data_IF_832033657538
#
_entry.id   IF_832033657538
#
_cell.length_a   1.000
_cell.length_b   1.000
_cell.length_c   1.000
_cell.angle_alpha   90.00
_cell.angle_beta   90.00
_cell.angle_gamma   90.00
#
_symmetry.space_group_name_H-M   'P 1'
#
loop_
_entity.id
_entity.type
_entity.pdbx_description
1 polymer ?
#
# COMPACT_ATOMS: atom_id res chain seq x y z
N UNK A 1 -15.90 28.56 4.67
CA UNK A 1 -15.84 29.12 3.51
C UNK A 1 -16.59 27.95 2.79
N UNK A 2 -17.19 29.11 1.25
CA UNK A 2 -18.05 28.43 0.37
C UNK A 2 -17.37 27.62 -0.64
N UNK A 3 -17.76 26.33 -0.64
CA UNK A 3 -17.34 25.27 -1.76
C UNK A 3 -17.49 25.83 -2.83
N UNK A 4 -16.31 25.54 -4.12
CA UNK A 4 -15.84 26.35 -4.77
C UNK A 4 -17.28 25.38 -6.06
N UNK A 5 -17.19 25.31 -7.56
CA UNK A 5 -17.90 24.60 -8.28
C UNK A 5 -17.20 23.99 -9.03
N UNK A 6 -15.81 24.14 -8.89
CA UNK A 6 -14.65 23.68 -9.80
C UNK A 6 -13.47 23.65 -8.93
N UNK A 7 -13.03 22.86 -9.33
CA UNK A 7 -11.52 22.42 -8.51
C UNK A 7 -10.21 21.70 -9.47
N UNK A 8 -8.85 21.70 -8.99
CA UNK A 8 -7.91 21.62 -9.75
C UNK A 8 -7.82 19.96 -9.12
N UNK A 9 -7.15 19.06 -10.54
CA UNK A 9 -7.65 17.70 -10.28
C UNK A 9 -6.47 16.93 -11.16
N UNK A 10 -5.97 15.74 -10.70
CA UNK A 10 -5.41 14.97 -12.08
C UNK A 10 -6.22 14.46 -12.48
N UNK A 11 -6.57 14.37 -14.35
CA UNK A 11 -7.13 12.96 -15.26
C UNK A 11 -6.15 12.61 -15.46
N UNK A 12 -6.09 11.33 -15.52
CA UNK A 12 -6.11 10.07 -16.50
C UNK A 12 -6.47 10.28 -17.92
N UNK A 13 -5.83 10.64 -18.79
CA UNK A 13 -6.56 10.64 -20.20
C UNK A 13 -6.71 9.20 -20.84
N UNK A 14 -5.27 7.86 -20.95
CA UNK A 14 -4.93 6.67 -21.59
C UNK A 14 -4.73 6.21 -20.46
N UNK A 15 -4.32 4.47 -21.07
CA UNK A 15 -3.63 3.56 -20.28
C UNK A 15 -2.39 3.33 -20.77
N UNK A 16 -1.78 4.62 -21.47
CA UNK A 16 0.07 4.13 -21.38
C UNK A 16 0.81 4.26 -19.97
N UNK A 17 0.03 4.74 -19.23
CA UNK A 17 1.04 5.10 -18.22
C UNK A 17 0.64 6.83 -17.41
N UNK A 18 1.39 6.83 -16.15
CA UNK A 18 1.68 7.67 -15.30
C UNK A 18 1.69 9.25 -16.25
N UNK A 19 2.90 9.06 -17.45
CA UNK A 19 2.78 10.15 -18.39
C UNK A 19 1.88 10.72 -18.73
N UNK A 20 0.40 10.12 -19.14
CA UNK A 20 -0.51 10.73 -19.89
C UNK A 20 -1.83 11.35 -18.58
N UNK A 21 -0.73 11.41 -17.30
CA UNK A 21 -1.73 12.09 -16.03
C UNK A 21 -1.53 13.27 -16.47
N UNK A 22 -2.96 14.54 -16.45
CA UNK A 22 -2.94 15.90 -16.54
C UNK A 22 -3.47 16.48 -15.51
N UNK A 23 -2.73 17.66 -15.51
CA UNK A 23 -3.61 18.37 -14.16
C UNK A 23 -4.45 19.05 -15.33
N UNK A 24 -5.97 19.19 -14.65
CA UNK A 24 -6.87 20.32 -15.01
C UNK A 24 -7.51 21.25 -13.86
N UNK A 25 -8.31 22.22 -13.94
CA UNK A 25 -8.61 23.21 -13.60
C UNK A 25 -10.10 23.67 -13.27
N UNK A 26 -10.83 23.11 -14.01
CA UNK A 26 -12.37 22.88 -14.06
C UNK A 26 -12.95 21.44 -13.64
N UNK A 27 -12.73 20.74 -12.65
CA UNK A 27 -13.10 19.42 -12.64
C UNK A 27 -14.22 19.88 -11.68
N UNK A 28 -15.72 19.37 -12.08
CA UNK A 28 -16.45 19.64 -10.70
C UNK A 28 -16.00 19.25 -9.63
N UNK A 29 -17.02 19.90 -8.90
CA UNK A 29 -16.56 19.78 -7.30
C UNK A 29 -18.03 18.61 -6.77
N UNK A 30 -17.73 17.00 -6.61
CA UNK A 30 -18.37 16.24 -6.64
C UNK A 30 -19.47 16.36 -4.93
N UNK A 31 -20.31 16.45 -4.56
CA UNK A 31 -21.86 16.35 -4.12
C UNK A 31 -21.55 14.80 -3.26
N UNK A 32 -21.49 14.92 -1.67
CA UNK A 32 -21.57 13.85 -1.12
C UNK A 32 -23.20 12.88 -1.47
N UNK A 33 -22.92 11.97 -1.28
CA UNK A 33 -24.52 10.98 -1.19
C UNK A 33 -25.03 10.38 -0.04
N UNK A 34 -25.88 10.03 0.12
CA UNK A 34 -26.39 9.21 1.50
C UNK A 34 -24.81 8.03 1.85
N UNK A 35 -24.31 8.54 2.93
CA UNK A 35 -23.11 7.80 3.64
C UNK A 35 -21.79 7.97 3.21
N UNK A 36 -21.94 9.42 2.71
CA UNK A 36 -20.84 9.98 2.14
C UNK A 36 -20.31 11.16 3.41
N UNK A 37 -19.21 11.21 2.66
CA UNK A 37 -18.73 12.84 3.26
C UNK A 37 -17.72 13.52 2.42
N UNK A 38 -17.70 14.65 1.89
CA UNK A 38 -17.02 14.89 1.28
C UNK A 38 -15.97 15.99 1.97
N UNK A 39 -14.46 15.97 1.69
CA UNK A 39 -13.20 16.26 2.00
C UNK A 39 -12.44 17.42 1.22
N UNK A 40 -12.52 18.18 1.92
CA UNK A 40 -10.90 19.33 1.51
C UNK A 40 -9.59 18.47 1.22
N UNK A 41 -9.19 17.62 0.34
CA UNK A 41 -8.17 17.27 0.43
C UNK A 41 -6.69 18.20 0.95
N UNK A 42 -5.60 17.91 1.70
CA UNK A 42 -4.53 18.41 2.41
C UNK A 42 -3.83 17.68 1.90
N UNK A 43 -3.70 16.17 1.90
CA UNK A 43 -2.72 15.28 1.47
C UNK A 43 -4.02 13.87 0.59
N UNK A 44 -2.94 13.78 -0.39
CA UNK A 44 -3.35 12.42 -1.19
C UNK A 44 -2.01 11.31 -1.30
N UNK A 45 -2.29 10.10 -0.82
CA UNK A 45 -1.60 9.05 -0.56
C UNK A 45 -1.07 8.51 -2.40
N UNK A 46 0.30 8.70 -2.85
CA UNK A 46 0.39 8.03 -3.75
C UNK A 46 0.56 6.52 -3.86
N UNK A 47 0.31 5.70 -4.21
CA UNK A 47 0.36 3.59 -4.44
C UNK A 47 0.26 3.25 -5.31
N UNK A 48 1.07 2.26 -5.21
CA UNK A 48 1.63 1.34 -6.69
C UNK A 48 0.42 0.87 -7.23
N UNK A 49 -1.01 0.95 -7.10
CA UNK A 49 -2.09 0.49 -7.64
C UNK A 49 -2.70 2.04 -8.68
N UNK A 50 -2.35 3.17 -8.03
CA UNK A 50 -2.15 4.07 -9.48
C UNK A 50 -1.77 4.12 -10.31
N UNK A 51 -0.23 3.78 -10.48
CA UNK A 51 0.57 3.17 -11.10
C UNK A 51 -0.33 1.86 -12.54
N UNK A 52 -0.95 1.03 -11.49
CA UNK A 52 -1.33 -0.30 -12.48
C UNK A 52 -2.58 0.00 -13.33
N UNK A 53 -3.54 1.12 -12.47
CA UNK A 53 -4.38 1.68 -13.18
C UNK A 53 -3.81 2.73 -14.27
N UNK A 54 -3.03 2.92 -14.58
CA UNK A 54 -2.53 4.17 -15.66
C UNK A 54 -2.23 3.25 -16.41
N UNK A 55 -1.60 2.30 -16.12
CA UNK A 55 -1.00 0.96 -17.08
C UNK A 55 -1.83 0.45 -18.16
N UNK A 56 -3.36 0.30 -17.41
CA UNK A 56 -4.05 -0.66 -17.24
C UNK A 56 -4.42 -1.81 -17.00
N UNK A 57 -3.22 -2.40 -16.53
CA UNK A 57 -2.92 -3.29 -15.40
C UNK A 57 -3.95 -3.83 -14.20
N UNK A 58 -4.30 -3.32 -13.68
CA UNK A 58 -5.37 -3.26 -12.71
C UNK A 58 -6.59 -4.00 -13.17
N UNK A 59 -6.68 -5.27 -12.74
CA UNK A 59 -8.49 -5.39 -13.01
C UNK A 59 -9.78 -4.99 -12.28
N UNK A 60 -10.43 -5.10 -13.36
CA UNK A 60 -11.49 -3.61 -13.01
C UNK A 60 -11.64 -2.32 -12.58
N UNK A 61 -10.17 -2.05 -13.62
CA UNK A 61 -10.18 -0.70 -13.07
C UNK A 61 -10.47 0.50 -13.82
N UNK A 62 -10.43 1.78 -13.56
CA UNK A 62 -11.57 2.66 -14.35
C UNK A 62 -11.03 2.63 -15.61
N UNK A 63 -12.08 3.30 -16.57
CA UNK A 63 -11.34 4.32 -18.15
C UNK A 63 -11.44 5.57 -18.13
N UNK A 64 -10.16 5.73 -19.03
CA UNK A 64 -10.06 6.78 -19.28
C UNK A 64 -11.36 7.62 -19.92
N UNK A 65 -11.40 8.82 -19.70
CA UNK A 65 -10.43 9.75 -18.63
C UNK A 65 -11.15 9.44 -17.33
N UNK A 66 -10.55 9.51 -16.36
CA UNK A 66 -10.81 9.44 -14.88
C UNK A 66 -9.92 10.32 -13.98
N UNK A 67 -10.48 10.41 -13.06
CA UNK A 67 -9.37 11.21 -11.84
C UNK A 67 -8.87 10.49 -10.85
N UNK A 68 -7.66 10.39 -11.19
CA UNK A 68 -6.97 9.27 -10.19
C UNK A 68 -6.21 9.77 -8.91
N UNK A 69 -6.82 8.74 -8.15
CA UNK A 69 -6.34 8.54 -6.88
C UNK A 69 -6.55 7.78 -5.96
N UNK A 70 -6.43 7.27 -4.92
CA UNK A 70 -7.35 6.55 -4.23
C UNK A 70 -7.59 6.75 -2.90
N UNK A 71 -6.24 7.28 -1.97
CA UNK A 71 -5.93 7.79 -0.71
C UNK A 71 -6.26 9.09 -0.71
N UNK A 72 -7.36 9.73 0.23
CA UNK A 72 -6.52 10.78 0.97
C UNK A 72 -7.05 11.03 2.41
N UNK A 73 -6.30 12.32 2.90
CA UNK A 73 -6.39 13.01 3.97
C UNK A 73 -7.07 14.19 4.18
N UNK A 74 -7.75 14.99 4.95
CA UNK A 74 -8.16 16.35 4.77
C UNK A 74 -9.23 16.30 5.43
N UNK A 75 -10.09 17.75 5.62
CA UNK A 75 -10.75 18.21 6.60
C UNK A 75 -12.63 17.75 5.72
N UNK A 76 -13.37 17.20 6.79
CA UNK A 76 -14.62 17.25 6.46
C UNK A 76 -15.31 18.78 5.80
N UNK A 77 -15.92 18.63 4.59
CA UNK A 77 -16.77 20.42 4.57
C UNK A 77 -18.20 19.67 4.61
N UNK A 78 -18.63 18.90 3.59
CA UNK A 78 -19.85 18.32 4.26
C UNK A 78 -19.94 16.90 4.30
N UNK A 79 -21.30 16.04 5.16
CA UNK A 79 -21.86 14.76 5.51
C UNK A 79 -23.12 14.74 4.31
N UNK A 80 -23.28 13.51 3.96
CA UNK A 80 -24.32 13.41 3.87
C UNK A 80 -25.11 12.82 4.22
N UNK A 81 -26.36 11.92 3.55
CA UNK A 81 -27.30 11.87 4.53
C UNK A 81 -27.14 10.35 5.14
N UNK A 82 -27.88 10.21 6.62
CA UNK A 82 -27.10 9.15 7.38
C UNK A 82 -26.08 9.19 7.90
N UNK A 83 -25.03 9.48 7.64
CA UNK A 83 -23.89 9.67 8.45
C UNK A 83 -23.86 10.32 9.80
N UNK A 84 -23.06 9.25 10.62
CA UNK A 84 -23.48 9.73 11.93
C UNK A 84 -21.69 9.54 12.25
N UNK A 85 -21.23 10.35 13.11
CA UNK A 85 -19.79 10.14 14.24
C UNK A 85 -18.98 11.06 13.44
N UNK A 86 -19.05 11.28 12.40
CA UNK A 86 -18.23 11.97 11.32
C UNK A 86 -19.07 13.79 11.38
N UNK A 87 -18.62 14.77 11.45
CA UNK A 87 -18.99 15.94 11.39
C UNK A 87 -18.22 16.73 10.24
N UNK A 88 -18.52 17.94 9.46
CA UNK A 88 -17.97 19.02 8.93
C UNK A 88 -17.01 20.07 10.17
N UNK A 89 -15.66 20.21 9.50
CA UNK A 89 -14.14 20.23 10.85
C UNK A 89 -13.83 19.23 10.82
N UNK A 90 -13.99 17.75 11.17
CA UNK A 90 -13.21 16.89 11.32
C UNK A 90 -12.37 16.41 10.45
N UNK A 91 -10.98 16.18 10.54
CA UNK A 91 -9.55 15.31 10.01
C UNK A 91 -9.67 14.19 9.88
N UNK A 92 -9.94 13.47 8.57
CA UNK A 92 -10.04 12.12 8.63
C UNK A 92 -9.38 11.76 7.46
N UNK A 93 -8.60 10.39 7.05
CA UNK A 93 -7.91 10.07 6.60
C UNK A 93 -9.35 8.64 5.42
N UNK A 94 -8.89 8.35 4.62
CA UNK A 94 -9.99 7.82 3.37
C UNK A 94 -9.33 6.86 2.53
N UNK A 95 -10.48 6.15 1.53
CA UNK A 95 -10.19 5.36 0.75
C UNK A 95 -11.17 5.71 -0.43
N UNK A 96 -11.27 5.86 -1.38
CA UNK A 96 -12.00 6.52 -2.44
C UNK A 96 -11.78 5.33 -3.59
N UNK A 97 -12.59 4.49 -3.58
CA UNK A 97 -12.06 3.17 -4.45
C UNK A 97 -12.64 3.51 -6.16
N UNK A 98 -13.32 4.48 -6.30
CA UNK A 98 -13.73 4.96 -7.46
C UNK A 98 -12.76 5.91 -8.08
N UNK A 99 -11.85 6.39 -7.27
CA UNK A 99 -10.88 6.98 -7.83
C UNK A 99 -11.16 8.77 -7.30
N UNK A 100 -10.32 9.77 -7.57
CA UNK A 100 -10.32 11.11 -7.46
C UNK A 100 -9.64 12.11 -5.74
N UNK A 101 -9.08 10.88 -5.67
CA UNK A 101 -8.09 11.54 -4.05
C UNK A 101 -7.33 12.38 -4.94
N UNK A 102 -6.46 12.21 -6.22
CA UNK A 102 -5.29 13.59 -6.70
C UNK A 102 -6.27 14.75 -6.94
N UNK A 103 -6.97 15.55 -6.09
CA UNK A 103 -8.03 16.79 -6.54
C UNK A 103 -8.03 17.47 -4.80
N UNK A 104 -8.49 18.86 -5.40
CA UNK A 104 -8.58 19.79 -3.90
C UNK A 104 -9.77 19.21 -3.20
N UNK A 105 -11.18 18.46 -3.63
CA UNK A 105 -11.91 18.05 -2.90
C UNK A 105 -12.45 16.19 -3.50
N UNK A 106 -12.48 15.51 -2.74
CA UNK A 106 -12.80 14.05 -2.72
C UNK A 106 -14.06 13.62 -2.07
N UNK A 107 -14.90 12.79 -2.47
CA UNK A 107 -16.38 12.21 -1.85
C UNK A 107 -15.44 11.32 -1.08
N UNK A 108 -15.89 10.71 -0.40
CA UNK A 108 -15.24 9.43 0.71
C UNK A 108 -16.22 8.43 1.34
N UNK A 109 -16.45 7.49 1.08
CA UNK A 109 -17.33 6.65 2.01
C UNK A 109 -17.55 6.96 3.75
N UNK A 110 -18.41 7.51 4.24
CA UNK A 110 -18.25 7.54 5.32
C UNK A 110 -17.42 6.59 6.44
N UNK A 111 -17.67 4.97 5.81
CA UNK A 111 -17.00 3.83 6.75
C UNK A 111 -15.76 3.51 6.10
N UNK A 112 -15.58 3.92 5.11
CA UNK A 112 -13.95 4.53 4.95
C UNK A 112 -13.19 5.25 5.57
N UNK A 113 -13.81 6.68 5.97
CA UNK A 113 -12.88 7.22 6.54
C UNK A 113 -12.74 7.18 7.79
N UNK A 114 -11.59 7.39 8.52
CA UNK A 114 -11.17 7.19 10.07
C UNK A 114 -10.47 8.59 10.48
N UNK A 115 -10.51 9.19 11.30
CA UNK A 115 -9.69 10.36 12.03
C UNK A 115 -8.46 10.08 12.00
N UNK A 116 -8.00 10.94 11.85
CA UNK A 116 -6.43 11.22 11.75
C UNK A 116 -5.71 11.38 13.24
N UNK A 117 -5.15 10.30 13.27
CA UNK A 117 -4.88 10.15 14.92
C UNK A 117 -4.73 11.71 15.46
N UNK A 118 -4.89 11.39 16.78
CA UNK A 118 -3.91 12.91 17.41
C UNK A 118 -2.96 13.22 17.30
N UNK A 119 -2.46 14.88 17.33
CA UNK A 119 -0.93 14.89 16.64
C UNK A 119 -0.21 14.94 15.70
N UNK A 120 -1.01 14.15 14.70
CA UNK A 120 -0.07 14.02 14.10
C UNK A 120 -1.01 14.66 12.21
N UNK A 121 -0.17 15.00 11.42
CA UNK A 121 -0.21 15.64 10.03
C UNK A 121 -1.27 14.89 9.36
N UNK A 122 -1.74 15.67 8.67
CA UNK A 122 -2.77 14.69 7.83
C UNK A 122 -2.04 14.11 6.51
N UNK A 123 -0.48 14.16 6.04
CA UNK A 123 0.03 13.15 5.27
C UNK A 123 0.82 12.61 6.16
N UNK A 124 0.69 12.52 7.26
CA UNK A 124 1.83 11.24 8.11
C UNK A 124 0.52 10.46 8.30
N UNK A 125 -0.72 10.53 8.35
CA UNK A 125 -2.07 9.51 8.27
C UNK A 125 -1.87 8.63 6.86
N UNK A 126 -1.28 9.09 5.81
CA UNK A 126 -1.19 8.32 4.80
C UNK A 126 -0.89 7.00 4.74
N UNK A 127 -1.11 5.55 4.23
CA UNK A 127 -0.90 4.42 4.70
C UNK A 127 -1.55 3.23 5.39
N UNK A 128 -2.33 4.57 6.75
CA UNK A 128 -3.06 3.71 7.41
C UNK A 128 -4.58 2.57 6.84
N UNK A 129 -4.78 2.86 6.18
CA UNK A 129 -6.08 2.62 5.39
C UNK A 129 -5.76 1.42 4.05
N UNK A 130 -4.50 1.58 3.62
CA UNK A 130 -3.96 0.90 2.41
C UNK A 130 -2.72 0.37 2.13
N UNK A 131 -1.64 0.55 2.93
CA UNK A 131 -0.44 0.52 2.88
C UNK A 131 -0.23 -0.67 4.26
N UNK A 132 -0.42 -0.44 5.11
CA UNK A 132 -0.25 -0.60 6.58
C UNK A 132 -0.80 -2.16 6.59
N UNK A 133 -2.71 -1.78 6.46
CA UNK A 133 -3.44 -3.19 7.01
C UNK A 133 -3.49 -4.05 5.72
N UNK A 134 -2.83 -3.55 4.27
CA UNK A 134 -2.10 -4.99 3.77
C UNK A 134 -0.61 -5.46 3.78
N UNK A 135 0.32 -4.74 5.09
CA UNK A 135 1.32 -5.20 5.23
C UNK A 135 0.99 -6.79 6.95
N UNK A 136 -0.04 -5.85 7.58
CA UNK A 136 -0.82 -6.09 8.78
C UNK A 136 -1.30 -7.54 8.05
N UNK A 137 -2.33 -7.55 6.72
CA UNK A 137 -3.27 -8.74 6.24
C UNK A 137 -2.40 -9.96 5.95
N UNK A 138 -0.72 -9.44 5.11
CA UNK A 138 -0.02 -10.24 4.82
C UNK A 138 0.86 -11.23 6.15
N UNK A 139 1.05 -10.25 6.79
CA UNK A 139 2.06 -11.15 7.58
C UNK A 139 0.86 -11.90 9.12
N UNK A 140 -0.31 -11.91 9.41
CA UNK A 140 -1.14 -12.11 10.26
C UNK A 140 -2.21 -13.15 9.60
N UNK A 141 -3.03 -12.47 9.41
CA UNK A 141 -4.30 -13.81 9.00
C UNK A 141 -3.98 -14.71 7.91
N UNK A 142 -3.18 -13.92 6.79
CA UNK A 142 -2.89 -14.56 5.19
C UNK A 142 -1.93 -15.12 5.98
N UNK A 143 -0.52 -14.50 5.93
CA UNK A 143 1.08 -15.52 6.36
C UNK A 143 0.96 -16.38 7.21
N UNK A 144 0.13 -16.22 8.47
CA UNK A 144 0.02 -17.18 9.70
C UNK A 144 1.70 -16.60 10.45
N UNK A 145 1.90 -15.60 10.30
CA UNK A 145 3.32 -15.46 11.45
C UNK A 145 3.23 -15.40 12.47
N UNK A 146 3.97 -16.17 13.09
CA UNK A 146 4.66 -16.39 14.36
C UNK A 146 5.95 -16.05 15.14
N UNK A 147 6.12 -15.92 16.58
CA UNK A 147 7.54 -15.95 16.97
C UNK A 147 8.23 -16.39 16.70
N UNK A 148 9.67 -16.08 16.46
CA UNK A 148 10.57 -16.95 16.14
C UNK A 148 10.91 -17.33 14.47
N UNK A 149 9.77 -17.06 13.54
CA UNK A 149 9.97 -17.60 12.28
C UNK A 149 10.86 -16.60 11.60
N UNK A 150 11.27 -16.76 10.22
CA UNK A 150 12.14 -15.91 9.46
C UNK A 150 10.89 -15.47 8.70
N UNK A 151 11.15 -14.28 8.02
CA UNK A 151 10.07 -13.75 7.08
C UNK A 151 10.96 -12.50 6.03
N UNK A 152 10.71 -12.87 4.82
CA UNK A 152 11.19 -12.43 3.78
C UNK A 152 10.40 -11.27 3.19
N UNK A 153 10.91 -10.04 2.86
CA UNK A 153 10.42 -8.84 2.74
C UNK A 153 10.64 -8.62 1.68
N UNK A 154 9.92 -8.04 0.50
CA UNK A 154 10.55 -7.72 -0.97
C UNK A 154 9.84 -5.89 -0.64
N UNK A 155 10.16 -5.27 -1.58
CA UNK A 155 10.07 -4.12 -2.08
C UNK A 155 10.64 -3.35 0.06
N UNK A 156 10.95 -3.69 0.71
CA UNK A 156 11.09 -3.45 2.17
C UNK A 156 11.19 -2.01 2.29
N UNK A 157 11.87 -0.92 1.59
CA UNK A 157 12.00 0.50 1.90
C UNK A 157 11.03 1.49 1.26
N UNK A 158 9.44 0.67 0.24
CA UNK A 158 8.60 1.22 0.34
C UNK A 158 7.44 1.01 1.31
N UNK A 159 6.13 2.02 1.37
CA UNK A 159 5.21 2.25 1.94
C UNK A 159 4.80 0.71 2.84
N UNK A 160 4.47 -0.11 1.98
CA UNK A 160 3.85 -1.24 2.97
C UNK A 160 4.57 -1.94 3.31
N UNK A 161 6.31 -2.31 2.79
CA UNK A 161 7.81 -3.12 3.37
C UNK A 161 8.15 -2.42 4.36
N UNK A 162 8.15 -1.30 4.48
CA UNK A 162 8.21 -0.31 5.83
C UNK A 162 7.21 -0.66 7.06
N UNK A 163 6.13 -0.52 6.86
CA UNK A 163 5.45 -0.96 7.69
C UNK A 163 5.64 -2.66 8.00
N UNK A 164 5.50 -3.65 7.16
CA UNK A 164 6.02 -4.90 7.51
C UNK A 164 7.01 -5.46 8.02
N UNK A 165 8.28 -4.83 7.82
CA UNK A 165 9.43 -4.90 8.57
C UNK A 165 9.17 -4.70 10.16
N UNK A 166 8.63 -3.17 10.63
CA UNK A 166 8.08 -2.91 12.01
C UNK A 166 7.27 -4.02 12.88
N UNK A 167 5.85 -4.08 11.96
CA UNK A 167 5.46 -5.47 12.25
C UNK A 167 5.71 -6.94 12.84
N UNK A 168 6.68 -7.28 11.94
CA UNK A 168 7.40 -8.34 11.70
C UNK A 168 7.99 -8.14 12.84
N UNK A 169 8.79 -7.76 12.87
CA UNK A 169 9.69 -7.23 14.48
C UNK A 169 8.99 -6.96 15.87
N UNK A 170 8.05 -6.98 15.68
CA UNK A 170 7.40 -6.73 16.81
C UNK A 170 6.61 -7.81 17.53
N UNK A 171 6.34 -8.78 16.51
CA UNK A 171 6.00 -10.27 16.42
C UNK A 171 7.02 -11.18 16.86
N UNK A 172 8.36 -10.55 16.95
CA UNK A 172 9.58 -11.67 16.76
C UNK A 172 9.83 -12.38 16.15
N UNK A 173 9.73 -11.85 15.05
CA UNK A 173 10.40 -12.46 13.54
C UNK A 173 11.54 -12.14 12.94
N UNK A 174 12.36 -12.77 12.59
CA UNK A 174 13.79 -12.51 11.95
C UNK A 174 13.14 -11.63 10.86
N UNK A 175 13.83 -11.04 10.05
CA UNK A 175 13.70 -10.04 8.93
C UNK A 175 14.53 -10.49 8.29
N UNK A 176 13.98 -10.68 7.09
CA UNK A 176 15.56 -10.60 5.91
C UNK A 176 14.49 -9.44 4.83
N UNK A 177 15.10 -8.17 4.33
CA UNK A 177 14.39 -7.94 3.91
C UNK A 177 15.07 -7.44 2.70
N UNK A 178 14.20 -7.31 1.56
CA UNK A 178 15.30 -6.80 0.01
C UNK A 178 14.43 -5.11 -0.58
N UNK A 179 16.07 -4.28 -0.39
CA UNK A 179 15.48 -2.98 -0.87
C UNK A 179 17.46 -2.59 -2.37
N UNK A 180 16.87 -1.82 -2.89
CA UNK A 180 18.31 -1.30 -3.78
C UNK A 180 19.84 -0.90 -2.61
N UNK A 181 20.20 -1.10 -2.71
CA UNK A 181 21.84 -0.68 -2.28
C UNK A 181 21.73 0.79 -1.27
N UNK A 182 21.24 1.66 -1.95
CA UNK A 182 20.97 3.33 -1.57
C UNK A 182 20.03 3.16 -0.30
N UNK A 183 19.29 2.07 -0.35
CA UNK A 183 18.10 1.90 0.87
C UNK A 183 18.34 1.22 1.80
N UNK A 184 19.41 0.57 1.79
CA UNK A 184 19.67 -0.26 3.27
C UNK A 184 19.86 0.23 4.38
N UNK A 185 20.47 1.18 4.30
CA UNK A 185 20.12 1.91 5.76
C UNK A 185 18.90 1.91 6.38
N UNK A 186 18.07 2.99 5.44
CA UNK A 186 16.60 2.63 5.84
C UNK A 186 16.02 1.89 6.29
N UNK A 187 15.76 0.26 5.64
CA UNK A 187 15.44 -0.73 5.87
C UNK A 187 15.96 -1.29 7.38
N UNK A 188 17.55 -1.55 7.58
CA UNK A 188 18.24 -1.49 8.67
C UNK A 188 17.78 -0.69 9.96
N UNK A 189 17.29 0.59 9.59
CA UNK A 189 16.89 1.39 11.16
C UNK A 189 15.42 1.07 11.50
N UNK A 190 14.55 0.36 10.41
CA UNK A 190 13.14 0.18 11.01
C UNK A 190 13.38 -1.62 11.80
N UNK A 191 15.00 -2.06 11.81
CA UNK A 191 15.11 -3.45 12.60
C UNK A 191 15.05 -4.60 11.65
N UNK A 192 15.21 -4.53 10.18
CA UNK A 192 15.60 -5.26 9.83
C UNK A 192 16.88 -6.02 10.16
N UNK A 193 16.98 -7.68 10.67
CA UNK A 193 18.19 -8.18 10.65
C UNK A 193 19.15 -8.71 9.59
N UNK A 194 18.44 -8.75 8.03
CA UNK A 194 19.39 -9.05 6.70
C UNK A 194 19.04 -8.24 5.82
N UNK A 195 19.56 -6.87 4.77
CA UNK A 195 19.31 -6.54 4.11
C UNK A 195 20.46 -7.17 2.80
N UNK A 196 19.10 -7.13 1.71
CA UNK A 196 19.56 -8.40 0.90
C UNK A 196 19.49 -6.74 -0.82
N UNK A 197 20.20 -7.13 -1.76
CA UNK A 197 19.99 -6.17 -3.01
C UNK A 197 19.16 -6.81 -3.83
N UNK A 198 17.83 -6.35 -3.79
CA UNK A 198 16.45 -6.54 -4.40
C UNK A 198 16.91 -6.66 -6.27
N UNK A 199 18.50 -6.15 -6.55
CA UNK A 199 18.54 -6.41 -7.94
C UNK A 199 19.65 -7.69 -7.77
N UNK A 200 20.28 -8.29 -7.30
CA UNK A 200 20.81 -9.50 -6.74
C UNK A 200 20.51 -10.33 -7.77
N UNK A 201 21.35 -11.42 -8.53
CA UNK A 201 21.18 -12.15 -9.34
C UNK A 201 20.87 -13.24 -8.34
N UNK A 202 21.28 -13.82 -7.09
CA UNK A 202 21.24 -14.73 -6.10
C UNK A 202 20.55 -14.93 -5.09
N UNK A 203 19.03 -14.11 -4.84
CA UNK A 203 18.41 -13.38 -3.54
C UNK A 203 17.87 -14.75 -3.36
N UNK A 204 17.81 -15.58 -3.87
CA UNK A 204 17.02 -16.81 -3.08
C UNK A 204 18.51 -17.53 -2.21
N UNK A 205 19.48 -17.67 -3.32
CA UNK A 205 20.68 -18.44 -2.13
C UNK A 205 20.79 -17.59 -1.04
N UNK A 206 21.19 -16.09 -1.06
CA UNK A 206 21.03 -15.81 0.05
C UNK A 206 20.30 -15.77 0.94
N UNK A 207 18.77 -15.81 0.78
CA UNK A 207 18.38 -16.51 1.96
C UNK A 207 18.29 -17.62 2.27
N UNK A 208 18.92 -18.53 1.03
CA UNK A 208 18.80 -19.96 2.24
C UNK A 208 20.42 -19.95 3.17
N UNK A 209 21.06 -19.11 2.73
CA UNK A 209 22.00 -19.50 3.44
C UNK A 209 22.12 -18.43 4.85
N UNK A 210 21.64 -17.11 4.98
CA UNK A 210 20.78 -16.67 6.02
C UNK A 210 19.97 -18.01 6.87
N UNK A 211 19.55 -18.56 6.11
CA UNK A 211 18.60 -19.35 7.20
C UNK A 211 19.00 -20.94 7.39
N UNK A 212 20.65 -21.35 6.68
CA UNK A 212 20.95 -22.62 7.24
C UNK A 212 20.50 -23.55 6.17
N UNK A 213 20.17 -22.69 4.81
CA UNK A 213 19.25 -23.88 3.97
C UNK A 213 18.22 -24.15 3.85
N UNK A 214 17.48 -24.13 5.10
CA UNK A 214 15.69 -23.95 5.27
C UNK A 214 14.90 -23.43 4.89
N UNK A 215 15.01 -22.12 4.22
CA UNK A 215 14.33 -21.01 3.43
C UNK A 215 13.37 -20.00 4.15
N UNK A 216 12.61 -19.33 4.31
CA UNK A 216 11.91 -18.17 4.66
C UNK A 216 10.41 -19.18 5.21
N UNK A 217 10.41 -18.96 6.23
CA UNK A 217 8.93 -19.23 6.34
C UNK A 217 7.58 -18.61 6.12
N UNK A 218 7.96 -17.69 5.94
CA UNK A 218 7.01 -16.54 5.25
C UNK A 218 7.69 -15.53 4.10
N UNK A 219 7.30 -15.50 3.09
CA UNK A 219 7.16 -14.64 2.02
C UNK A 219 6.94 -13.25 1.39
N UNK A 220 6.76 -12.15 1.45
CA UNK A 220 5.58 -11.33 1.27
C UNK A 220 6.23 -10.83 0.37
N UNK A 221 5.35 -10.88 -1.28
CA UNK A 221 5.90 -10.53 -2.63
C UNK A 221 4.99 -9.48 -2.78
N UNK A 222 5.55 -8.97 -3.31
CA UNK A 222 5.11 -7.44 -4.12
C UNK A 222 5.61 -6.83 -5.27
N UNK A 223 5.95 -7.96 -5.91
CA UNK A 223 7.15 -7.78 -6.88
C UNK A 223 6.49 -8.17 -8.31
N UNK A 224 6.66 -9.51 -8.29
CA UNK A 224 6.01 -10.36 -9.48
C UNK A 224 7.24 -10.38 -10.55
N UNK A 225 6.75 -11.20 -11.29
CA UNK A 225 7.76 -11.54 -12.81
C UNK A 225 9.30 -12.24 -12.17
N UNK A 226 10.75 -11.98 -12.45
CA UNK A 226 11.53 -12.74 -11.69
C UNK A 226 11.47 -13.15 -10.29
N UNK A 227 11.17 -11.93 -9.66
CA UNK A 227 11.07 -11.89 -8.11
C UNK A 227 10.16 -12.70 -7.51
N UNK A 228 8.99 -13.42 -8.16
CA UNK A 228 8.19 -14.86 -7.51
C UNK A 228 9.03 -15.93 -7.43
N UNK A 229 9.88 -15.92 -8.83
CA UNK A 229 10.45 -16.97 -8.76
C UNK A 229 11.31 -17.12 -7.68
N UNK A 230 12.13 -16.39 -7.63
CA UNK A 230 12.98 -16.59 -6.64
C UNK A 230 12.86 -16.21 -5.36
N UNK A 231 11.09 -15.95 -4.67
CA UNK A 231 10.50 -16.13 -3.74
C UNK A 231 10.23 -17.47 -3.47
N UNK A 232 9.74 -18.40 -4.68
CA UNK A 232 9.40 -19.67 -4.45
C UNK A 232 10.88 -20.32 -4.06
N UNK A 233 11.74 -20.52 -4.76
CA UNK A 233 12.56 -20.85 -4.10
C UNK A 233 13.49 -20.37 -3.40
N UNK A 234 13.44 -19.57 -2.29
CA UNK A 234 13.43 -18.54 -1.37
C UNK A 234 12.62 -19.35 0.14
N UNK A 235 11.90 -19.66 -0.50
CA UNK A 235 10.67 -19.98 0.58
C UNK A 235 10.93 -21.51 1.22
N UNK A 236 10.64 -22.15 2.84
CA UNK A 236 10.77 -22.74 2.88
C UNK A 236 9.92 -24.11 2.27
N UNK A 237 10.43 -25.43 2.18
CA UNK A 237 9.18 -26.44 1.55
C UNK A 237 8.77 -27.05 2.61
N UNK A 238 7.62 -27.40 1.63
CA UNK A 238 6.42 -28.19 2.76
C UNK A 238 5.52 -26.54 3.32
N UNK A 239 6.19 -26.21 4.04
CA UNK A 239 5.63 -25.19 5.15
C UNK A 239 5.31 -23.58 5.06
N UNK A 240 6.37 -23.49 4.11
CA UNK A 240 6.77 -21.83 3.51
C UNK A 240 5.64 -21.49 2.96
N UNK A 241 5.10 -19.86 2.89
CA UNK A 241 3.93 -19.10 2.89
C UNK A 241 4.44 -18.24 1.72
N UNK A 242 4.35 -18.26 0.96
CA UNK A 242 4.53 -16.85 -0.20
C UNK A 242 3.06 -15.95 -0.09
N UNK A 243 2.82 -15.03 0.36
CA UNK A 243 2.22 -14.15 0.14
C UNK A 243 2.17 -12.99 -0.96
N UNK A 244 1.04 -13.50 -1.82
CA UNK A 244 1.59 -12.43 -3.03
C UNK A 244 0.40 -11.37 -3.20
N UNK A 245 0.95 -10.34 -3.16
CA UNK A 245 -0.19 -9.08 -3.14
C UNK A 245 0.36 -7.67 -4.09
N UNK A 246 1.23 -8.00 -5.34
CA UNK A 246 1.52 -6.81 -6.10
C UNK A 246 2.42 -7.51 -7.05
N UNK A 247 2.34 -6.88 -7.99
CA UNK A 247 2.87 -7.42 -9.53
C UNK A 247 3.98 -5.77 -10.02
N UNK A 248 4.70 -5.40 -8.98
CA UNK A 248 5.52 -3.79 -9.41
C UNK A 248 6.69 -3.95 -10.10
N UNK A 249 7.17 -5.16 -10.81
CA UNK A 249 8.26 -5.78 -11.70
C UNK A 249 7.44 -6.64 -12.90
N UNK A 250 5.92 -6.81 -13.21
CA UNK A 250 5.38 -7.66 -13.96
C UNK A 250 4.60 -8.49 -13.58
N UNK A 251 3.81 -9.31 -14.45
CA UNK A 251 3.44 -10.66 -14.01
C UNK A 251 3.94 -11.96 -14.16
N UNK A 252 3.65 -13.16 -13.21
CA UNK A 252 4.48 -13.89 -13.55
C UNK A 252 3.42 -14.91 -13.18
N UNK A 253 3.91 -16.08 -13.81
CA UNK A 253 2.96 -17.39 -13.81
C UNK A 253 3.41 -18.83 -12.88
N UNK A 254 2.62 -19.17 -11.91
CA UNK A 254 2.80 -20.45 -10.94
C UNK A 254 2.17 -21.78 -11.78
N UNK A 255 2.86 -22.48 -12.31
CA UNK A 255 2.70 -24.36 -12.68
C UNK A 255 2.18 -24.75 -11.31
N UNK A 256 1.21 -25.64 -11.55
CA UNK A 256 1.02 -27.10 -10.62
C UNK A 256 2.23 -27.76 -10.62
N UNK A 257 3.29 -27.84 -11.81
CA UNK A 257 4.40 -28.54 -11.71
C UNK A 257 5.26 -28.15 -10.68
N UNK A 258 4.95 -26.72 -10.52
CA UNK A 258 6.19 -25.75 -9.60
C UNK A 258 5.73 -26.08 -8.18
N UNK A 259 4.61 -26.28 -7.76
CA UNK A 259 3.71 -26.05 -6.98
C UNK A 259 3.76 -27.45 -5.66
N UNK A 260 4.04 -28.53 -6.96
CA UNK A 260 3.76 -30.11 -6.03
C UNK A 260 5.50 -30.55 -6.35
N UNK A 261 6.07 -30.65 -7.58
CA UNK A 261 7.87 -30.87 -7.61
C UNK A 261 8.80 -29.99 -7.10
N UNK A 262 8.46 -28.88 -7.73
CA UNK A 262 9.63 -28.08 -7.62
C UNK A 262 9.92 -27.48 -6.46
N UNK A 263 8.74 -26.52 -5.63
CA UNK A 263 8.95 -25.67 -4.70
C UNK A 263 8.01 -26.42 -3.24
N UNK A 264 6.72 -26.89 -3.27
CA UNK A 264 6.14 -27.64 -2.31
C UNK A 264 5.97 -26.89 -1.20
N UNK A 265 5.08 -25.74 -1.56
CA UNK A 265 4.53 -24.63 -0.26
C UNK A 265 3.37 -24.34 -1.05
N UNK A 266 2.94 -23.12 0.13
CA UNK A 266 1.36 -22.27 0.33
C UNK A 266 1.73 -20.99 -0.47
N UNK A 267 1.16 -20.75 -1.68
CA UNK A 267 0.89 -19.61 -2.18
C UNK A 267 -0.73 -18.79 -1.97
N UNK A 268 -0.55 -17.84 -1.42
CA UNK A 268 -1.89 -16.93 -1.27
C UNK A 268 -1.62 -15.49 -1.41
N UNK A 269 -3.23 -15.55 -2.17
CA UNK A 269 -3.16 -14.09 -3.03
C UNK A 269 -3.65 -13.09 -1.89
N UNK A 270 -3.35 -11.66 -1.98
CA UNK A 270 -3.71 -10.79 -1.34
C UNK A 270 -4.49 -9.65 -1.82
N UNK A 271 -5.06 -8.76 -2.14
CA UNK A 271 -5.92 -7.70 -2.78
C UNK A 271 -7.02 -7.55 -1.46
N UNK A 272 -6.29 -6.26 -0.92
CA UNK A 272 -6.73 -5.74 0.18
C UNK A 272 -8.42 -5.06 0.26
N UNK A 273 -8.90 -4.67 -1.60
CA UNK A 273 -9.35 -3.96 -1.69
C UNK A 273 -10.74 -5.29 -1.86
N UNK A 274 -10.48 -6.46 -2.25
CA UNK A 274 -11.23 -7.95 -2.17
C UNK A 274 -11.29 -8.58 -0.85
N UNK A 275 -10.37 -8.29 0.09
CA UNK A 275 -10.67 -8.70 1.58
C UNK A 275 -11.70 -7.33 2.59
N UNK A 276 -11.72 -6.54 1.87
CA UNK A 276 -12.68 -5.29 2.55
C UNK A 276 -13.94 -5.83 2.22
N UNK A 277 -14.41 -6.07 0.93
CA UNK A 277 -15.58 -6.54 0.18
C UNK A 277 -16.38 -8.03 0.43
N UNK A 278 -15.39 -8.87 0.87
CA UNK A 278 -15.56 -10.11 0.77
C UNK A 278 -15.51 -10.66 2.29
N UNK A 279 -14.64 -10.07 3.04
CA UNK A 279 -14.55 -10.33 4.47
C UNK A 279 -14.29 -9.43 5.19
N UNK A 280 -15.33 -8.52 5.57
CA UNK A 280 -15.37 -7.19 6.41
C UNK A 280 -15.09 -7.45 7.76
N UNK A 281 -15.46 -9.00 7.97
CA UNK A 281 -14.74 -9.13 9.60
C UNK A 281 -13.58 -9.50 9.42
N UNK A 282 -12.59 -9.91 8.78
CA UNK A 282 -11.21 -10.23 8.92
C UNK A 282 -10.73 -8.96 8.78
N UNK A 283 -11.02 -7.91 7.90
CA UNK A 283 -10.44 -6.81 7.50
C UNK A 283 -10.62 -5.88 9.19
N UNK A 284 -11.96 -5.99 9.69
CA UNK A 284 -12.29 -5.33 10.78
C UNK A 284 -11.47 -5.75 12.20
N UNK A 285 -10.88 -7.15 12.00
CA UNK A 285 -10.17 -7.50 12.77
C UNK A 285 -8.46 -7.08 12.34
N UNK A 286 -7.87 -6.78 11.29
CA UNK A 286 -6.99 -6.59 11.07
C UNK A 286 -6.95 -4.51 11.58
N UNK A 287 -7.97 -3.81 11.34
CA UNK A 287 -7.57 -2.87 11.94
C UNK A 287 -8.04 -2.28 13.06
N UNK A 288 -8.25 -3.03 13.54
CA UNK A 288 -7.98 -3.26 15.18
C UNK A 288 -7.16 -3.93 15.57
N UNK A 289 -6.61 -4.47 15.08
CA UNK A 289 -4.99 -4.92 15.85
C UNK A 289 -4.23 -3.37 15.31
N UNK A 290 -4.31 -3.21 14.18
CA UNK A 290 -3.82 -2.25 13.42
C UNK A 290 -3.63 -0.84 14.29
N UNK A 291 -5.29 -0.32 14.62
CA UNK A 291 -4.85 0.59 16.09
C UNK A 291 -4.29 0.55 17.30
N UNK A 292 -4.30 -1.03 17.51
CA UNK A 292 -3.79 -1.32 19.39
C UNK A 292 -1.88 -0.88 18.50
N UNK A 293 -1.60 -2.00 17.81
CA UNK A 293 0.06 -1.29 17.06
C UNK A 293 -0.03 0.06 16.85
N UNK A 294 -0.74 1.20 16.63
CA UNK A 294 -0.40 2.71 16.63
C UNK A 294 -0.28 3.21 18.05
N UNK A 295 -1.45 2.87 18.16
CA UNK A 295 -1.35 3.19 20.28
C UNK A 295 -0.18 2.49 20.69
N UNK A 296 0.40 1.43 20.57
CA UNK A 296 1.71 1.02 21.57
C UNK A 296 2.71 1.73 20.69
N UNK A 297 2.53 2.53 19.39
CA UNK A 297 3.76 3.30 18.89
C UNK A 297 4.57 2.07 18.42
N UNK A 298 4.57 0.99 18.26
CA UNK A 298 5.09 0.32 17.08
C UNK A 298 4.51 0.75 15.30
N UNK A 299 3.90 1.29 15.42
CA UNK A 299 3.64 2.24 13.87
C UNK A 299 3.26 3.41 14.98
N UNK A 300 4.31 4.49 14.12
CA UNK A 300 4.18 5.91 14.23
C UNK A 300 3.76 6.67 12.88
N UNK A 301 3.79 7.96 13.15
CA UNK A 301 3.38 8.88 12.14
C UNK A 301 4.45 8.68 11.11
N UNK A 302 4.06 8.68 9.85
CA UNK A 302 4.59 8.51 8.36
C UNK A 302 5.63 9.16 8.33
N UNK A 303 6.86 10.00 7.56
CA UNK A 303 7.27 10.63 6.89
C UNK A 303 7.41 10.44 5.34
N UNK A 304 6.31 10.76 4.53
CA UNK A 304 5.99 10.92 3.67
C UNK A 304 7.03 11.95 2.60
N UNK A 305 7.71 11.31 1.51
CA UNK A 305 7.83 12.48 0.64
C UNK A 305 6.83 13.22 0.14
N UNK A 306 7.26 14.59 -0.21
CA UNK A 306 5.81 15.66 -0.34
C UNK A 306 6.18 16.11 -1.76
N UNK A 307 5.11 16.06 -2.62
CA UNK A 307 5.09 16.84 -4.46
C UNK A 307 3.67 17.69 -3.97
N UNK A 308 4.18 18.81 -5.20
CA UNK A 308 2.81 19.67 -5.49
C UNK A 308 1.58 18.89 -6.37
N UNK A 309 0.74 18.99 -6.32
CA UNK A 309 -0.57 18.13 -6.95
C UNK A 309 0.01 18.23 -8.91
N UNK A 310 0.34 19.37 -9.08
CA UNK A 310 1.23 19.38 -10.65
C UNK A 310 2.43 18.19 -10.55
N UNK A 311 2.80 17.92 -9.69
CA UNK A 311 4.14 17.37 -9.70
C UNK A 311 3.20 15.45 -9.41
N UNK A 312 2.20 15.38 -9.94
CA UNK A 312 2.02 14.28 -9.44
C UNK A 312 2.26 12.94 -10.62
N UNK A 313 2.54 13.45 -12.04
CA UNK A 313 3.27 12.36 -12.78
C UNK A 313 4.46 12.20 -12.43
N UNK A 314 5.52 13.10 -11.87
CA UNK A 314 6.62 13.07 -11.58
C UNK A 314 6.62 12.05 -10.46
N UNK A 315 6.10 12.11 -9.72
CA UNK A 315 5.76 11.35 -8.28
C UNK A 315 5.41 10.46 -8.55
N UNK A 316 4.67 9.59 -9.35
CA UNK A 316 4.31 8.13 -10.12
C UNK A 316 5.71 8.05 -10.89
N UNK A 317 6.03 8.21 -11.47
CA UNK A 317 7.28 7.87 -12.40
C UNK A 317 8.53 7.56 -11.29
N UNK A 318 8.52 8.02 -10.69
CA UNK A 318 9.32 8.29 -9.87
C UNK A 318 9.32 7.01 -8.62
N UNK A 319 8.00 6.96 -8.44
CA UNK A 319 7.80 5.39 -7.35
C UNK A 319 7.67 4.09 -8.55
N UNK A 320 7.66 4.27 -9.74
CA UNK A 320 7.15 3.10 -10.57
C UNK A 320 8.81 2.72 -10.97
N UNK A 321 9.71 4.00 -11.37
CA UNK A 321 10.86 3.49 -11.58
C UNK A 321 12.01 2.68 -9.84
N UNK A 322 11.09 2.18 -9.03
CA UNK A 322 11.38 2.85 -7.67
C UNK A 322 12.74 3.41 -6.76
N UNK A 323 12.51 4.39 -7.40
CA UNK A 323 13.41 5.60 -7.17
C UNK A 323 13.13 6.00 -5.20
N UNK A 324 11.89 5.72 -4.93
CA UNK A 324 11.39 6.62 -3.97
C UNK A 324 11.56 5.74 -2.48
N UNK A 325 11.19 6.13 -1.15
CA UNK A 325 11.37 5.71 -0.23
C UNK A 325 10.16 6.01 0.92
N UNK A 326 9.48 5.17 1.23
CA UNK A 326 7.90 4.98 2.27
C UNK A 326 7.14 5.79 1.22
N UNK A 327 6.28 6.20 2.25
CA UNK A 327 4.79 6.50 1.18
C UNK A 327 5.38 7.91 0.60
N UNK A 328 4.25 8.14 -0.38
CA UNK A 328 4.26 9.45 -1.21
C UNK A 328 3.28 10.47 -1.04
N UNK A 329 3.21 11.52 -1.15
CA UNK A 329 1.66 12.43 -0.58
C UNK A 329 2.56 13.40 -1.93
N UNK A 330 1.03 13.63 -2.96
CA UNK A 330 0.61 14.71 -3.18
C UNK A 330 -0.17 15.89 -1.96
N UNK A 331 -0.22 17.30 -2.24
CA UNK A 331 -0.94 18.42 -1.68
C UNK A 331 -1.11 19.18 -2.72
N UNK A 332 -2.20 18.74 -2.73
CA UNK A 332 -3.46 20.07 -3.69
C UNK A 332 -3.06 21.47 -3.34
#
# INVERSE_FOLDING_TARGET
MSIPATMRALQQTSLNGPQDLRLITDAPVPAPGPGEVLIRVTAAGVNFVDISQARGVFAGGPRPPYLAGIEAAGEITTVGEGVTGLEPGARVVGVCIAGGAFAEYVVLPAAAAVPVPAGWADEQALGLLVSWPTALAALKPLGGLTAGQTVLIHAAAGGTGQAAVRIAKHYGATVIATASPGQHEVVRALGADHVLDSRGADLAAGVLRLTGGEGADLVLESVGGATLDASLAAAKRVTGRVVVYGLAGGEAAITNWDLVYRHQLHVVGLNIGVLIQTAPQVFGEVMGELFALVAAGVLGPGRPATYGLTDGPKALAELEARATVGKLALLP
#
